data_IF_458830554094
#
_entry.id   IF_458830554094
#
_cell.length_a   1.000
_cell.length_b   1.000
_cell.length_c   1.000
_cell.angle_alpha   90.00
_cell.angle_beta   90.00
_cell.angle_gamma   90.00
#
_symmetry.space_group_name_H-M   'P 1'
#
loop_
_entity.id
_entity.type
_entity.pdbx_description
1 polymer ?
#
# COMPACT_ATOMS: atom_id res chain seq x y z
N UNK A 1 11.92 -2.57 -6.21
CA UNK A 1 12.43 -3.86 -5.64
C UNK A 1 11.45 -4.87 -5.95
N UNK A 2 12.41 -6.08 -5.59
CA UNK A 2 11.42 -7.34 -5.79
C UNK A 2 12.47 -7.95 -4.75
N UNK A 3 11.09 -9.26 -3.96
CA UNK A 3 11.44 -10.11 -3.05
C UNK A 3 11.80 -11.96 -2.92
N UNK A 4 12.99 -12.28 -2.60
CA UNK A 4 12.63 -13.84 -2.79
C UNK A 4 12.41 -13.93 -1.17
N UNK A 5 11.29 -14.71 -0.62
CA UNK A 5 10.94 -15.44 0.15
C UNK A 5 11.21 -16.81 0.55
N UNK A 6 11.63 -17.39 1.37
CA UNK A 6 11.81 -18.39 1.94
C UNK A 6 11.75 -19.26 3.25
N UNK A 7 11.18 -20.86 3.38
CA UNK A 7 10.74 -21.04 3.93
C UNK A 7 12.20 -20.91 5.33
N UNK A 8 11.25 -20.81 6.50
CA UNK A 8 12.25 -20.61 7.53
C UNK A 8 11.47 -21.08 8.73
N UNK A 9 12.68 -22.03 9.71
CA UNK A 9 11.98 -22.65 11.21
C UNK A 9 11.31 -21.79 12.16
N UNK A 10 11.23 -20.05 12.07
CA UNK A 10 10.95 -19.09 12.76
C UNK A 10 9.68 -18.70 11.89
N UNK A 11 8.97 -17.99 12.27
CA UNK A 11 7.62 -17.23 11.79
C UNK A 11 8.59 -15.69 11.31
N UNK A 12 8.30 -15.12 10.09
CA UNK A 12 8.60 -13.81 9.38
C UNK A 12 7.33 -13.23 9.16
N UNK A 13 6.43 -13.56 8.80
CA UNK A 13 5.12 -12.83 8.62
C UNK A 13 4.23 -13.14 9.66
N UNK A 14 4.00 -11.97 10.86
CA UNK A 14 3.13 -12.17 11.79
C UNK A 14 1.66 -12.32 11.66
N UNK A 15 0.74 -11.69 10.44
CA UNK A 15 -0.18 -12.09 10.44
C UNK A 15 -0.61 -10.85 8.93
N UNK A 16 -1.81 -10.46 8.61
CA UNK A 16 -2.41 -9.69 7.61
C UNK A 16 -3.81 -9.61 7.93
N UNK A 17 -4.08 -8.21 7.43
CA UNK A 17 -5.30 -7.49 7.29
C UNK A 17 -6.13 -7.16 6.15
N UNK A 18 -7.49 -6.89 6.00
CA UNK A 18 -7.99 -6.75 4.79
C UNK A 18 -9.11 -6.34 4.59
N UNK A 19 -8.98 -4.79 3.60
CA UNK A 19 -10.71 -4.61 3.28
C UNK A 19 -10.75 -4.02 2.39
N UNK A 20 -11.83 -4.41 1.59
CA UNK A 20 -12.48 -3.81 0.18
C UNK A 20 -13.95 -3.17 0.09
N UNK A 21 -14.31 -2.37 -0.96
CA UNK A 21 -15.62 -2.29 -1.13
C UNK A 21 -15.51 -1.39 -2.89
N UNK A 22 -16.38 -2.87 -3.15
CA UNK A 22 -16.93 -2.70 -4.43
C UNK A 22 -17.64 -1.65 -4.70
N UNK A 23 -18.17 -0.70 -4.14
CA UNK A 23 -18.63 0.24 -4.49
C UNK A 23 -18.21 0.79 -5.67
N UNK A 24 -17.33 1.42 -5.42
CA UNK A 24 -16.22 2.71 -5.99
C UNK A 24 -15.65 1.80 -6.92
N UNK A 25 -16.02 0.68 -7.32
CA UNK A 25 -15.16 -0.07 -8.95
C UNK A 25 -15.47 1.10 -9.59
N UNK A 26 -16.56 1.69 -10.27
CA UNK A 26 -16.51 2.50 -11.33
C UNK A 26 -15.85 4.16 -11.35
N UNK A 27 -15.59 4.08 -10.03
CA UNK A 27 -14.81 5.51 -9.66
C UNK A 27 -13.67 6.15 -10.93
N UNK A 28 -12.53 4.59 -10.73
CA UNK A 28 -11.44 4.84 -11.24
C UNK A 28 -11.26 3.61 -12.31
N UNK A 29 -10.91 3.61 -13.31
CA UNK A 29 -10.21 2.28 -14.25
C UNK A 29 -9.92 1.91 -15.64
N UNK A 30 -9.84 1.25 -16.06
CA UNK A 30 -10.06 0.93 -17.59
C UNK A 30 -11.28 0.10 -18.03
N UNK A 31 -11.87 0.70 -18.55
CA UNK A 31 -13.56 0.36 -19.14
C UNK A 31 -13.60 -0.30 -20.38
N UNK A 32 -12.76 -0.44 -21.31
CA UNK A 32 -12.07 -1.13 -22.61
C UNK A 32 -10.96 -2.48 -22.44
N UNK A 33 -11.04 -3.45 -23.19
CA UNK A 33 -9.71 -4.21 -22.71
C UNK A 33 -9.89 -5.47 -22.28
N UNK A 34 -11.00 -5.86 -21.54
CA UNK A 34 -11.36 -7.47 -20.81
C UNK A 34 -12.71 -7.26 -21.54
N UNK A 35 -13.41 -8.45 -21.03
CA UNK A 35 -14.13 -9.41 -21.17
C UNK A 35 -15.20 -8.52 -21.37
N UNK A 36 -16.20 -7.95 -20.21
CA UNK A 36 -17.30 -7.00 -20.57
C UNK A 36 -17.19 -5.89 -21.90
N UNK A 37 -15.95 -5.62 -22.11
CA UNK A 37 -15.64 -4.29 -22.87
C UNK A 37 -14.53 -4.96 -24.19
N UNK A 38 -14.11 -6.10 -24.83
CA UNK A 38 -13.02 -6.68 -25.85
C UNK A 38 -12.44 -5.31 -26.66
N UNK A 39 -11.21 -4.71 -26.23
CA UNK A 39 -10.73 -3.90 -27.17
C UNK A 39 -10.85 -3.75 -28.81
N UNK A 40 -11.04 -2.83 -29.09
CA UNK A 40 -11.51 -2.54 -30.40
C UNK A 40 -10.93 -0.58 -31.06
N UNK A 41 -11.12 -1.11 -32.41
CA UNK A 41 -9.82 0.31 -32.55
C UNK A 41 -11.10 1.48 -32.25
N UNK A 42 -12.26 1.35 -31.87
CA UNK A 42 -13.22 2.56 -31.78
C UNK A 42 -12.88 2.73 -30.31
N UNK A 43 -13.00 2.18 -29.11
CA UNK A 43 -12.60 1.72 -27.92
C UNK A 43 -11.64 2.62 -27.72
N UNK A 44 -10.21 2.10 -28.01
CA UNK A 44 -8.90 3.04 -28.97
C UNK A 44 -9.12 4.15 -29.13
N UNK A 45 -9.58 4.74 -29.73
CA UNK A 45 -10.23 6.22 -30.07
C UNK A 45 -10.12 6.70 -29.23
N UNK A 46 -11.96 6.11 -28.52
CA UNK A 46 -12.28 6.93 -27.51
C UNK A 46 -11.61 7.14 -26.11
N UNK A 47 -10.00 6.44 -26.01
CA UNK A 47 -9.39 6.10 -24.20
C UNK A 47 -10.31 5.28 -23.68
N UNK A 48 -10.91 4.29 -23.85
CA UNK A 48 -11.63 3.33 -23.15
C UNK A 48 -10.42 2.10 -22.80
N UNK A 49 -9.75 2.42 -23.20
CA UNK A 49 -8.54 1.50 -23.39
C UNK A 49 -7.87 1.92 -22.16
N UNK A 50 -7.74 3.28 -21.94
CA UNK A 50 -6.87 4.25 -20.90
C UNK A 50 -7.34 4.00 -19.50
N UNK A 51 -6.59 4.53 -18.40
CA UNK A 51 -6.61 4.90 -16.96
C UNK A 51 -7.84 5.91 -17.15
N UNK A 52 -9.12 5.97 -16.54
CA UNK A 52 -10.12 7.01 -16.49
C UNK A 52 -10.44 7.23 -14.76
N UNK A 53 -9.95 8.58 -14.36
CA UNK A 53 -10.71 8.35 -12.74
C UNK A 53 -12.21 9.45 -13.58
N UNK A 54 -13.37 8.26 -13.49
CA UNK A 54 -14.75 9.12 -13.54
C UNK A 54 -15.35 10.09 -11.94
N UNK A 55 -15.11 9.57 -11.19
CA UNK A 55 -15.13 10.23 -10.13
C UNK A 55 -14.13 9.82 -8.87
N UNK A 56 -13.80 11.13 -8.60
CA UNK A 56 -12.65 10.77 -7.44
C UNK A 56 -12.88 10.36 -6.10
N UNK A 57 -11.75 9.93 -5.50
CA UNK A 57 -11.73 8.93 -4.59
C UNK A 57 -12.07 9.85 -2.91
N UNK A 58 -12.83 9.65 -1.94
CA UNK A 58 -12.95 10.40 -0.58
C UNK A 58 -11.22 9.92 -0.36
N UNK A 59 -10.47 11.14 -0.28
CA UNK A 59 -9.13 10.93 0.29
C UNK A 59 -9.28 9.91 1.65
N UNK A 60 -10.04 10.15 2.05
CA UNK A 60 -10.81 9.30 3.73
C UNK A 60 -10.85 8.11 3.56
N UNK A 61 -10.54 7.18 2.66
CA UNK A 61 -10.43 5.95 2.27
C UNK A 61 -9.35 5.57 2.79
N UNK A 62 -7.76 6.59 2.53
CA UNK A 62 -7.16 6.49 3.22
C UNK A 62 -6.00 6.55 4.47
N UNK A 63 -6.80 7.85 4.64
CA UNK A 63 -6.87 8.45 5.80
C UNK A 63 -7.01 7.61 7.06
N UNK A 64 -8.31 7.35 6.52
CA UNK A 64 -9.08 6.46 7.91
C UNK A 64 -8.97 4.79 7.58
N UNK A 65 -8.83 4.44 6.38
CA UNK A 65 -8.42 3.02 5.79
C UNK A 65 -7.14 2.45 6.59
N UNK A 66 -5.78 3.03 6.30
CA UNK A 66 -4.78 2.86 6.63
C UNK A 66 -4.29 2.79 8.14
N UNK A 67 -4.78 3.33 8.93
CA UNK A 67 -4.59 3.10 10.20
C UNK A 67 -5.87 2.31 11.22
N UNK A 68 -6.81 2.38 10.49
CA UNK A 68 -7.79 1.49 10.99
C UNK A 68 -7.29 -0.20 10.54
N UNK A 69 -6.38 -0.23 9.40
CA UNK A 69 -5.32 -2.00 9.15
C UNK A 69 -4.56 -1.66 9.94
N UNK A 70 -3.72 -0.86 10.45
CA UNK A 70 -2.37 -1.01 11.01
C UNK A 70 -2.94 -1.61 12.41
N UNK A 71 -3.85 -0.70 12.48
CA UNK A 71 -4.53 -0.75 14.35
C UNK A 71 -5.02 -2.46 14.24
N UNK A 72 -6.31 -2.71 13.40
CA UNK A 72 -6.53 -3.83 13.21
C UNK A 72 -5.21 -4.90 13.48
N UNK A 73 -4.44 -4.76 12.76
CA UNK A 73 -3.33 -5.87 12.30
C UNK A 73 -2.40 -6.30 13.80
N UNK A 74 -2.03 -5.28 14.29
CA UNK A 74 -1.61 -5.03 15.17
C UNK A 74 -2.55 -5.63 16.58
N UNK A 75 -3.80 -5.86 16.92
CA UNK A 75 -4.59 -6.36 17.32
C UNK A 75 -4.60 -8.00 17.74
N UNK A 76 -4.76 -8.27 16.14
CA UNK A 76 -4.75 -9.59 15.57
C UNK A 76 -3.37 -10.32 15.81
N UNK A 77 -2.50 -9.48 16.31
CA UNK A 77 -0.97 -10.25 15.85
C UNK A 77 -0.54 -9.82 17.49
N UNK A 78 -1.15 -9.30 18.29
CA UNK A 78 -0.80 -9.19 19.60
C UNK A 78 0.41 -8.02 19.89
N UNK A 79 0.92 -7.01 19.09
CA UNK A 79 1.50 -6.15 19.54
C UNK A 79 1.07 -4.98 19.61
N UNK A 80 1.86 -3.46 19.97
CA UNK A 80 1.05 -2.40 20.06
C UNK A 80 1.72 -1.39 18.73
N UNK A 81 0.94 -0.92 18.42
CA UNK A 81 1.07 0.34 17.39
C UNK A 81 2.41 0.91 17.30
N UNK A 82 2.87 1.73 18.79
CA UNK A 82 4.22 1.71 19.26
C UNK A 82 5.06 0.86 19.01
N UNK A 83 5.19 -0.58 19.10
CA UNK A 83 6.21 -1.28 18.53
C UNK A 83 6.77 -2.07 17.01
N UNK A 84 5.70 -1.02 16.06
CA UNK A 84 5.98 -0.68 14.68
C UNK A 84 7.52 0.15 14.65
N UNK A 85 8.62 -0.81 14.41
CA UNK A 85 10.13 -0.27 13.88
C UNK A 85 9.95 0.64 12.64
N UNK A 86 8.96 0.27 11.81
CA UNK A 86 9.01 0.62 10.31
C UNK A 86 7.87 0.72 9.69
N UNK A 87 7.08 1.51 8.80
CA UNK A 87 5.95 1.46 7.93
C UNK A 87 6.06 1.85 6.73
N UNK A 88 5.59 1.22 5.61
CA UNK A 88 5.62 1.37 4.22
C UNK A 88 4.38 1.31 3.88
N UNK A 89 4.17 2.46 2.93
CA UNK A 89 2.61 2.79 2.60
C UNK A 89 2.75 3.03 1.17
N UNK A 90 1.40 2.79 0.57
CA UNK A 90 1.21 3.31 -0.99
C UNK A 90 1.91 4.68 -1.13
N UNK A 91 2.41 4.44 -2.14
CA UNK A 91 3.53 5.78 -2.48
C UNK A 91 2.68 7.41 -3.50
N UNK A 92 1.17 6.90 -2.90
CA UNK A 92 0.30 8.04 -3.95
C UNK A 92 0.05 9.15 -3.83
N UNK A 93 0.58 10.00 -2.27
CA UNK A 93 0.81 10.96 -1.54
C UNK A 93 1.46 11.04 -0.79
N UNK A 94 2.67 11.94 -0.50
CA UNK A 94 3.21 12.25 0.65
C UNK A 94 2.53 12.93 1.88
N UNK A 95 1.65 13.81 1.67
CA UNK A 95 0.81 14.83 2.61
C UNK A 95 -0.11 13.37 3.01
N UNK A 96 -0.99 12.55 2.50
CA UNK A 96 -1.85 11.19 3.06
C UNK A 96 -0.72 10.11 3.97
N UNK A 97 0.33 9.70 3.43
CA UNK A 97 1.28 9.62 4.57
C UNK A 97 2.00 10.05 5.98
N UNK A 98 2.06 11.38 5.66
CA UNK A 98 1.96 12.73 6.97
C UNK A 98 1.36 12.56 7.97
N UNK A 99 0.33 12.53 7.26
CA UNK A 99 -1.05 12.59 8.34
C UNK A 99 -1.44 10.97 8.44
N UNK A 100 -1.46 10.20 8.20
CA UNK A 100 -1.64 8.41 8.48
C UNK A 100 -0.34 8.55 9.85
N UNK A 101 1.00 8.34 9.46
CA UNK A 101 1.44 8.80 10.31
C UNK A 101 1.30 9.59 12.01
N UNK A 102 1.11 10.76 11.47
CA UNK A 102 0.37 11.00 12.87
C UNK A 102 -1.08 10.74 13.64
N UNK A 103 -1.85 10.17 12.88
CA UNK A 103 -2.89 9.85 13.08
C UNK A 103 -2.65 8.26 14.01
N UNK A 104 -1.44 7.53 13.39
CA UNK A 104 -1.07 6.22 14.73
C UNK A 104 -0.26 7.13 15.41
N UNK A 105 0.40 8.16 15.69
CA UNK A 105 1.01 7.93 16.36
C UNK A 105 2.80 7.52 16.31
N UNK A 106 3.21 7.64 15.21
CA UNK A 106 4.44 7.26 14.92
C UNK A 106 5.01 8.49 13.99
N UNK A 107 6.05 8.63 14.50
CA UNK A 107 7.27 9.46 13.85
C UNK A 107 7.53 9.30 12.42
N UNK A 108 7.55 10.28 11.81
CA UNK A 108 7.77 10.22 10.18
C UNK A 108 9.10 9.80 9.94
N UNK A 109 10.61 9.24 11.05
CA UNK A 109 11.10 8.74 10.91
C UNK A 109 11.14 7.43 10.92
N UNK A 110 10.09 6.56 10.93
CA UNK A 110 9.38 5.15 11.04
C UNK A 110 8.88 5.07 9.52
N UNK A 111 9.03 5.91 8.44
CA UNK A 111 8.32 5.48 7.54
C UNK A 111 9.30 5.61 6.06
N UNK A 112 9.04 5.42 5.35
CA UNK A 112 10.58 6.22 3.94
C UNK A 112 8.67 6.33 2.82
N UNK A 113 9.24 7.26 2.46
CA UNK A 113 9.29 7.61 0.80
C UNK A 113 10.29 7.85 -0.33
N UNK A 114 9.50 7.38 -1.66
CA UNK A 114 10.64 7.28 -2.85
C UNK A 114 9.69 8.02 -4.15
N UNK A 115 8.62 8.51 -3.56
CA UNK A 115 7.62 9.01 -4.92
C UNK A 115 8.24 10.24 -5.21
N UNK A 116 8.65 10.87 -4.64
CA UNK A 116 9.70 12.31 -5.09
C UNK A 116 10.81 12.27 -5.64
N UNK A 117 10.96 10.99 -5.61
CA UNK A 117 12.34 10.72 -7.16
C UNK A 117 11.82 10.03 -8.40
N UNK A 118 10.48 9.21 -7.98
CA UNK A 118 10.56 7.88 -9.06
C UNK A 118 8.83 7.94 -9.56
N UNK A 119 8.53 9.32 -8.65
CA UNK A 119 6.53 8.87 -8.93
C UNK A 119 5.97 7.73 -8.22
N UNK A 120 4.78 7.65 -8.99
CA UNK A 120 3.83 6.61 -8.15
C UNK A 120 4.11 5.86 -9.36
N UNK A 121 4.44 4.64 -8.79
CA UNK A 121 5.11 3.40 -10.09
C UNK A 121 3.90 2.37 -9.86
N UNK A 122 2.73 2.30 -9.16
CA UNK A 122 1.75 1.54 -9.08
C UNK A 122 1.81 0.68 -7.99
N UNK A 123 1.61 -0.62 -7.99
CA UNK A 123 1.96 -1.83 -6.79
C UNK A 123 3.36 -2.09 -6.49
N UNK A 124 4.07 -1.93 -7.60
CA UNK A 124 5.61 -1.46 -7.42
C UNK A 124 6.17 -0.60 -6.12
N UNK A 125 5.65 0.41 -6.15
CA UNK A 125 5.64 1.40 -5.17
C UNK A 125 6.56 1.25 -3.83
N UNK A 126 5.69 0.02 -2.98
CA UNK A 126 6.14 -0.65 -1.58
C UNK A 126 7.04 -1.35 -1.74
N UNK A 127 7.53 -2.32 -2.68
CA UNK A 127 8.95 -2.82 -2.73
C UNK A 127 9.94 -1.80 -3.26
N UNK A 128 9.50 -1.21 -3.83
CA UNK A 128 10.68 0.09 -4.09
C UNK A 128 10.89 0.79 -2.90
N UNK A 129 9.82 1.35 -2.11
CA UNK A 129 10.74 2.06 -0.76
C UNK A 129 10.79 1.33 0.13
N UNK A 130 10.36 -0.19 0.26
CA UNK A 130 11.32 -1.08 1.61
C UNK A 130 12.29 -1.60 0.80
N UNK A 131 12.68 -1.59 -0.50
CA UNK A 131 14.42 -1.73 -0.95
C UNK A 131 15.11 -0.77 -0.64
N UNK A 132 14.33 0.89 -0.92
CA UNK A 132 15.51 1.92 -0.44
C UNK A 132 15.73 1.95 0.58
N UNK A 133 14.87 1.93 1.59
CA UNK A 133 14.84 2.07 2.80
C UNK A 133 15.99 1.31 3.56
N UNK A 134 15.61 -0.22 3.22
CA UNK A 134 16.95 -1.41 3.73
C UNK A 134 18.65 -1.08 2.86
N UNK A 135 18.60 -0.69 1.62
CA UNK A 135 20.20 0.28 0.68
C UNK A 135 20.50 1.31 1.98
N UNK A 136 19.34 1.92 2.39
CA UNK A 136 19.89 3.33 3.24
C UNK A 136 19.98 3.00 4.68
N UNK A 137 19.85 1.81 5.27
CA UNK A 137 20.27 0.85 5.99
C UNK A 137 19.13 1.95 7.60
N UNK A 138 17.96 2.44 6.99
CA UNK A 138 16.98 2.81 7.98
C UNK A 138 15.90 1.64 8.50
N UNK A 139 15.95 0.48 8.11
CA UNK A 139 15.49 -1.28 8.54
C UNK A 139 16.76 -1.98 8.40
N UNK A 140 16.84 -2.97 9.76
CA UNK A 140 17.20 -3.63 10.03
C UNK A 140 16.72 -5.27 10.38
N UNK A 141 17.64 -6.40 10.56
CA UNK A 141 16.79 -7.82 11.14
C UNK A 141 16.88 -7.47 12.33
N UNK A 142 15.38 -7.99 12.44
CA UNK A 142 14.67 -8.31 14.10
C UNK A 142 13.37 -6.62 14.19
N UNK A 143 13.57 -5.80 13.03
CA UNK A 143 12.99 -4.77 13.13
C UNK A 143 11.31 -5.11 12.55
N UNK A 144 9.99 -4.99 13.71
CA UNK A 144 8.79 -4.87 13.23
C UNK A 144 8.57 -3.90 12.19
N UNK A 145 8.42 -4.43 10.77
CA UNK A 145 8.03 -3.98 9.62
C UNK A 145 6.37 -4.07 9.27
N UNK A 146 5.60 -2.49 8.66
CA UNK A 146 4.20 -3.26 7.94
C UNK A 146 4.34 -2.41 6.64
N UNK A 147 3.77 -3.44 6.14
CA UNK A 147 3.50 -2.94 4.82
C UNK A 147 1.87 -2.64 4.55
N UNK A 148 1.87 -1.58 3.95
CA UNK A 148 0.56 -0.86 4.02
C UNK A 148 0.19 -0.64 2.71
N UNK A 149 -0.88 -1.69 1.66
CA UNK A 149 -1.15 -1.59 0.16
C UNK A 149 -2.66 -1.02 0.07
N UNK A 150 -2.65 0.16 -1.13
CA UNK A 150 -3.86 0.48 -1.85
C UNK A 150 -4.38 0.37 -3.12
N UNK A 151 -5.08 -0.35 -3.85
CA UNK A 151 -5.63 -0.07 -5.00
C UNK A 151 -7.25 0.13 -5.02
N UNK A 152 -7.01 0.79 -6.75
CA UNK A 152 -8.63 0.88 -7.04
C UNK A 152 -9.55 -0.14 -6.96
N UNK A 153 -10.91 -0.34 -6.50
CA UNK A 153 -11.87 -0.87 -6.55
C UNK A 153 -12.78 -0.15 -5.55
N UNK A 154 -12.28 -0.32 -3.89
CA UNK A 154 -11.15 0.22 -3.66
C UNK A 154 -11.10 -0.95 -2.74
N UNK A 155 -9.50 -1.75 -2.80
CA UNK A 155 -8.55 -2.22 -2.11
C UNK A 155 -7.97 -2.10 -0.84
N UNK A 156 -7.43 -2.55 0.25
CA UNK A 156 -6.84 -2.26 1.11
C UNK A 156 -6.33 -3.52 1.73
N UNK A 157 -4.50 -3.94 2.03
CA UNK A 157 -4.19 -4.80 2.99
C UNK A 157 -2.86 -3.94 3.98
N UNK A 158 -2.90 -4.76 4.71
CA UNK A 158 -1.54 -4.40 5.65
C UNK A 158 -0.90 -6.09 5.60
N UNK A 159 0.63 -6.09 6.27
CA UNK A 159 1.29 -7.15 6.39
C UNK A 159 1.53 -6.65 7.45
N UNK A 160 1.75 -7.20 8.50
CA UNK A 160 3.54 -7.31 9.55
C UNK A 160 4.32 -8.50 9.52
N UNK A 161 5.35 -7.85 9.21
CA UNK A 161 6.60 -9.02 9.36
C UNK A 161 7.61 -8.45 10.02
N UNK A 162 8.82 -9.66 10.63
CA UNK A 162 9.86 -9.39 11.26
C UNK A 162 11.32 -9.43 10.26
N UNK A 163 11.67 -8.39 9.80
CA UNK A 163 13.01 -8.53 9.33
C UNK A 163 13.87 -9.89 9.54
N UNK A 164 14.44 -10.36 8.19
CA UNK A 164 15.47 -10.95 8.36
C UNK A 164 16.77 -10.58 8.00
#
# INVERSE_FOLDING_TARGET
GAAVVEASPEPGILGSAFQADGTYARHWGIFSGGTAEPASAESVAAGRTRVKMVERYPPEINHEGWPRLVRRLARDTGFSVSDIDFTIFTQVRKPSIELVMAELGLPMEKTHTVMEEWGYTGSACIPMALDDAIQKKKIRTGDLVVLVGSGVGYNQAAIALRMR
#
